data_IF_376764721019
#
_entry.id   IF_376764721019
#
_cell.length_a   1.000
_cell.length_b   1.000
_cell.length_c   1.000
_cell.angle_alpha   90.00
_cell.angle_beta   90.00
_cell.angle_gamma   90.00
#
_symmetry.space_group_name_H-M   'P 1'
#
loop_
_entity.id
_entity.type
_entity.pdbx_description
1 polymer ?
#
# COMPACT_ATOMS: atom_id res chain seq x y z
N UNK A 1 16.96 -9.11 27.82
CA UNK A 1 16.77 -10.09 26.35
C UNK A 1 16.99 -11.24 27.44
N UNK A 2 16.31 -12.17 27.54
CA UNK A 2 16.21 -13.31 28.12
C UNK A 2 17.83 -14.36 27.02
N UNK A 3 18.28 -14.43 27.33
CA UNK A 3 19.34 -15.14 26.62
C UNK A 3 18.74 -16.53 26.41
N UNK A 4 18.58 -16.87 27.68
CA UNK A 4 18.11 -18.91 27.77
C UNK A 4 17.22 -19.00 26.44
N UNK A 5 15.70 -18.00 26.60
CA UNK A 5 14.78 -18.17 25.15
C UNK A 5 15.31 -18.12 24.24
N UNK A 6 16.63 -16.93 23.71
CA UNK A 6 17.40 -16.53 22.21
C UNK A 6 17.58 -17.56 22.01
N UNK A 7 18.60 -19.03 23.09
CA UNK A 7 19.56 -20.30 22.38
C UNK A 7 17.85 -21.25 22.34
N UNK A 8 17.24 -21.19 22.96
CA UNK A 8 16.28 -22.28 22.69
C UNK A 8 15.33 -21.91 21.53
N UNK A 9 15.02 -20.93 21.50
CA UNK A 9 14.41 -20.40 19.83
C UNK A 9 15.65 -20.28 18.61
N UNK A 10 16.50 -20.18 18.54
CA UNK A 10 17.35 -20.07 17.39
C UNK A 10 18.49 -20.54 17.58
N UNK A 11 18.67 -21.24 18.37
CA UNK A 11 20.37 -22.28 18.77
C UNK A 11 20.52 -23.65 18.46
N UNK A 12 19.82 -24.01 17.06
CA UNK A 12 19.57 -25.68 16.65
C UNK A 12 20.14 -25.10 14.96
N UNK A 13 20.99 -24.71 15.13
CA UNK A 13 21.85 -24.95 13.44
C UNK A 13 23.52 -24.80 13.85
N UNK A 14 23.79 -25.60 14.87
CA UNK A 14 25.10 -25.77 14.28
C UNK A 14 25.79 -26.84 14.26
N UNK A 15 25.97 -27.27 13.00
CA UNK A 15 27.27 -28.24 12.64
C UNK A 15 27.71 -29.73 13.11
N UNK A 16 27.15 -30.59 12.80
CA UNK A 16 27.92 -31.82 12.30
C UNK A 16 29.37 -31.62 11.48
N UNK A 17 30.21 -31.25 11.91
CA UNK A 17 31.52 -31.44 10.95
C UNK A 17 32.23 -32.50 11.94
N UNK A 18 32.21 -33.55 11.14
CA UNK A 18 33.46 -34.66 11.76
C UNK A 18 34.91 -34.11 12.15
N UNK A 19 35.23 -35.15 13.30
CA UNK A 19 36.70 -35.39 12.92
C UNK A 19 36.74 -36.78 14.07
N UNK A 20 37.52 -37.65 13.14
CA UNK A 20 37.75 -38.97 13.70
C UNK A 20 38.42 -39.27 15.13
N UNK A 21 38.45 -40.27 15.58
CA UNK A 21 38.98 -41.21 16.33
C UNK A 21 39.93 -41.27 17.54
N UNK A 22 40.21 -42.73 18.12
CA UNK A 22 39.39 -43.42 18.70
C UNK A 22 39.78 -44.04 20.05
N UNK A 23 38.70 -45.13 20.70
CA UNK A 23 39.09 -46.38 21.29
C UNK A 23 39.01 -45.96 22.67
N UNK A 24 38.54 -46.29 23.73
CA UNK A 24 38.87 -47.72 24.35
C UNK A 24 37.59 -47.64 25.80
N UNK A 25 36.48 -48.80 26.12
CA UNK A 25 36.17 -49.87 26.72
C UNK A 25 35.75 -49.33 28.09
N UNK A 26 34.98 -49.45 28.53
CA UNK A 26 33.91 -50.81 29.11
C UNK A 26 32.70 -49.94 29.90
N UNK A 27 31.85 -50.70 30.17
CA UNK A 27 31.12 -51.62 31.03
C UNK A 27 29.93 -51.07 32.07
N UNK A 28 28.60 -51.72 31.55
CA UNK A 28 27.74 -52.16 32.44
C UNK A 28 26.94 -51.16 32.61
N UNK A 29 25.87 -51.92 31.24
CA UNK A 29 24.59 -51.47 30.91
C UNK A 29 23.68 -51.70 32.57
N UNK A 30 22.64 -50.67 32.65
CA UNK A 30 21.32 -51.71 33.30
C UNK A 30 20.06 -50.63 32.33
N UNK A 31 19.50 -52.32 31.75
CA UNK A 31 18.03 -51.95 31.50
C UNK A 31 17.58 -50.83 30.89
N UNK A 32 17.53 -51.30 29.05
CA UNK A 32 17.02 -50.75 28.25
C UNK A 32 15.45 -51.83 28.28
N UNK A 33 14.29 -51.20 29.03
CA UNK A 33 13.21 -51.59 28.72
C UNK A 33 11.92 -50.25 29.32
N UNK A 34 12.07 -49.06 29.50
CA UNK A 34 10.77 -48.27 28.93
C UNK A 34 11.10 -47.17 28.70
N UNK A 35 11.47 -47.02 27.53
CA UNK A 35 11.13 -45.46 26.47
C UNK A 35 10.85 -46.58 25.35
N UNK A 36 9.73 -46.70 24.42
CA UNK A 36 8.87 -47.20 23.43
C UNK A 36 8.81 -45.81 22.76
N UNK A 37 10.09 -44.83 22.14
CA UNK A 37 9.69 -43.79 21.77
C UNK A 37 8.76 -44.36 20.44
N UNK A 38 7.24 -43.38 20.67
CA UNK A 38 6.89 -43.66 19.57
C UNK A 38 7.16 -42.73 18.34
N UNK A 39 7.74 -43.59 17.57
CA UNK A 39 8.31 -42.77 16.34
C UNK A 39 6.69 -42.68 15.60
N UNK A 40 7.07 -40.88 16.04
CA UNK A 40 5.93 -40.48 15.06
C UNK A 40 5.78 -40.45 13.47
N UNK A 41 4.93 -41.21 12.57
CA UNK A 41 5.18 -40.81 11.27
C UNK A 41 4.96 -39.38 10.49
N UNK A 42 6.18 -39.12 10.31
CA UNK A 42 5.87 -38.16 9.13
C UNK A 42 5.37 -37.87 7.65
N UNK A 43 4.50 -37.79 7.45
CA UNK A 43 3.73 -37.51 5.78
C UNK A 43 4.57 -36.55 4.96
N UNK A 44 3.92 -35.44 5.57
CA UNK A 44 4.64 -33.80 5.16
C UNK A 44 6.15 -33.86 5.64
N UNK A 45 6.75 -32.53 4.90
CA UNK A 45 7.94 -31.73 5.33
C UNK A 45 7.86 -31.72 6.79
N UNK A 46 9.20 -32.28 7.20
CA UNK A 46 9.35 -32.35 9.31
C UNK A 46 9.08 -30.72 9.44
N UNK A 47 9.74 -29.43 8.59
CA UNK A 47 9.36 -28.00 8.92
C UNK A 47 8.09 -27.53 8.44
N UNK A 48 6.83 -27.92 7.73
CA UNK A 48 6.09 -27.85 7.72
C UNK A 48 5.01 -28.58 8.24
N UNK A 49 5.25 -29.38 8.81
CA UNK A 49 4.68 -30.17 9.88
C UNK A 49 4.64 -29.64 11.59
N UNK A 50 5.97 -28.88 11.74
CA UNK A 50 6.58 -28.00 13.05
C UNK A 50 6.01 -26.93 12.79
N UNK A 51 5.37 -26.35 11.63
CA UNK A 51 4.65 -25.14 11.26
C UNK A 51 3.75 -25.26 11.74
N UNK A 52 3.14 -26.39 11.62
CA UNK A 52 1.37 -26.47 11.38
C UNK A 52 0.77 -26.78 13.32
N UNK A 53 2.06 -27.56 13.76
CA UNK A 53 1.95 -28.11 14.73
C UNK A 53 1.79 -26.77 16.22
N UNK A 54 3.15 -25.45 15.14
CA UNK A 54 2.88 -24.79 16.66
C UNK A 54 1.54 -24.00 16.12
N UNK A 55 1.20 -23.93 15.18
CA UNK A 55 -0.26 -23.37 14.81
C UNK A 55 -1.23 -23.60 15.65
N UNK A 56 -1.31 -24.98 15.36
CA UNK A 56 -2.23 -25.80 16.15
C UNK A 56 -2.40 -25.41 17.83
N UNK A 57 -1.79 -25.51 18.14
CA UNK A 57 -1.12 -24.72 19.63
C UNK A 57 -1.53 -23.93 20.00
N UNK A 58 -1.67 -22.71 19.09
CA UNK A 58 -1.81 -21.12 19.01
C UNK A 58 -3.32 -20.90 18.66
N UNK A 59 -4.23 -22.04 18.67
CA UNK A 59 -5.41 -21.99 18.72
C UNK A 59 -6.34 -22.01 19.80
N UNK A 60 -7.07 -21.23 20.11
CA UNK A 60 -8.67 -21.49 21.57
C UNK A 60 -9.43 -22.85 20.69
N UNK A 61 -9.59 -23.01 19.67
CA UNK A 61 -10.54 -23.80 19.60
C UNK A 61 -10.14 -25.71 19.24
N UNK A 62 -10.99 -26.31 19.49
CA UNK A 62 -10.30 -28.16 19.50
C UNK A 62 -11.06 -28.43 17.96
N UNK A 63 -10.32 -29.47 17.62
CA UNK A 63 -10.35 -30.29 16.35
C UNK A 63 -12.34 -30.39 16.42
N UNK A 64 -12.88 -30.72 17.25
CA UNK A 64 -14.04 -31.32 17.03
C UNK A 64 -14.80 -29.48 16.69
N UNK A 65 -14.92 -29.07 17.84
CA UNK A 65 -15.75 -27.54 17.06
C UNK A 65 -15.19 -27.42 15.83
N UNK A 66 -14.17 -27.28 14.92
CA UNK A 66 -13.67 -26.60 13.62
C UNK A 66 -14.44 -27.70 12.57
N UNK A 67 -14.42 -29.34 12.85
CA UNK A 67 -14.75 -29.88 12.10
C UNK A 67 -16.37 -29.48 12.21
N UNK A 68 -17.32 -29.21 13.26
CA UNK A 68 -18.49 -28.81 13.53
C UNK A 68 -18.86 -27.78 12.47
N UNK A 69 -17.89 -26.86 13.53
CA UNK A 69 -17.80 -25.47 12.16
C UNK A 69 -18.16 -25.26 11.08
N UNK A 70 -17.27 -26.48 10.12
CA UNK A 70 -17.12 -26.74 8.56
C UNK A 70 -18.04 -27.38 8.42
N UNK A 71 -18.65 -27.74 9.06
CA UNK A 71 -20.02 -28.41 8.21
C UNK A 71 -21.21 -28.00 8.74
N UNK A 72 -21.42 -27.10 9.69
CA UNK A 72 -22.47 -26.11 9.48
C UNK A 72 -22.41 -24.68 9.21
N UNK A 73 -20.96 -24.45 8.90
CA UNK A 73 -20.69 -23.01 8.44
C UNK A 73 -20.83 -21.92 9.07
N UNK A 74 -20.78 -21.94 10.25
CA UNK A 74 -20.46 -20.98 11.18
C UNK A 74 -19.39 -21.11 12.27
N UNK A 75 -19.81 -20.53 13.44
CA UNK A 75 -18.97 -20.92 14.79
C UNK A 75 -17.25 -20.67 15.11
N UNK A 76 -16.76 -20.35 13.50
CA UNK A 76 -15.02 -20.13 13.85
C UNK A 76 -14.80 -18.31 13.30
N UNK A 77 -14.12 -18.17 14.25
CA UNK A 77 -13.51 -16.61 14.02
C UNK A 77 -12.55 -16.43 12.56
N UNK A 78 -12.38 -14.87 11.90
CA UNK A 78 -11.61 -14.91 11.10
C UNK A 78 -10.07 -15.17 11.78
N UNK A 79 -9.39 -15.00 12.89
CA UNK A 79 -8.28 -15.26 13.14
C UNK A 79 -7.84 -16.81 13.12
N UNK A 80 -8.87 -17.80 13.69
CA UNK A 80 -8.76 -18.94 13.30
C UNK A 80 -8.76 -19.57 12.02
N UNK A 81 -9.84 -18.97 11.59
CA UNK A 81 -9.98 -19.35 10.31
C UNK A 81 -8.36 -19.17 9.24
N UNK A 82 -7.98 -17.96 9.34
CA UNK A 82 -6.78 -17.44 8.86
C UNK A 82 -5.50 -17.77 9.43
N UNK A 83 -5.34 -18.81 10.32
CA UNK A 83 -4.14 -19.37 10.92
C UNK A 83 -4.29 -20.48 10.03
N UNK A 84 -5.47 -21.22 9.79
CA UNK A 84 -6.02 -22.80 9.65
C UNK A 84 -5.41 -22.45 8.04
N UNK A 85 -5.73 -21.55 7.04
CA UNK A 85 -5.65 -21.24 5.77
C UNK A 85 -4.02 -21.08 5.49
N UNK A 86 -3.15 -20.16 6.67
CA UNK A 86 -1.95 -20.39 6.02
C UNK A 86 -1.14 -21.62 6.30
N UNK A 87 -1.78 -22.68 7.20
CA UNK A 87 -1.09 -23.78 7.04
C UNK A 87 -1.39 -25.00 6.16
N UNK A 88 -2.47 -24.94 5.40
CA UNK A 88 -3.02 -26.07 4.54
C UNK A 88 -2.40 -25.98 3.40
N UNK A 89 -2.12 -27.53 3.57
CA UNK A 89 -1.63 -28.67 2.68
C UNK A 89 -2.07 -28.53 1.55
N UNK A 90 -1.29 -28.56 0.39
CA UNK A 90 -1.42 -28.22 -1.07
C UNK A 90 -2.23 -30.26 -1.39
N UNK A 91 -2.74 -29.45 -2.61
CA UNK A 91 -3.79 -30.50 -3.19
C UNK A 91 -3.60 -32.05 -3.08
N UNK A 92 -1.35 -32.49 -3.55
CA UNK A 92 -0.72 -33.25 -3.41
C UNK A 92 -0.66 -33.78 -1.77
N UNK A 93 -0.45 -32.91 -1.11
CA UNK A 93 0.04 -33.06 0.17
C UNK A 93 -1.60 -33.58 0.97
N UNK A 94 -2.42 -33.27 0.55
CA UNK A 94 -4.00 -33.78 1.19
C UNK A 94 -4.45 -35.15 0.36
N UNK A 95 -3.91 -35.14 -0.86
CA UNK A 95 -3.88 -36.90 -1.26
C UNK A 95 -3.09 -37.88 -0.32
N UNK A 96 -1.65 -37.48 -0.61
CA UNK A 96 -0.57 -38.36 0.64
C UNK A 96 -1.29 -39.08 2.08
N UNK A 97 -2.26 -37.61 2.55
CA UNK A 97 -2.49 -38.12 4.48
C UNK A 97 -3.86 -38.83 3.92
N UNK A 98 -4.37 -38.27 3.14
CA UNK A 98 -6.04 -39.30 3.41
C UNK A 98 -5.54 -40.63 2.60
N UNK A 99 -3.85 -41.24 1.86
CA UNK A 99 -3.89 -42.28 1.49
C UNK A 99 -3.09 -42.68 2.22
N UNK A 100 -2.65 -42.22 3.52
CA UNK A 100 -2.21 -43.34 4.71
C UNK A 100 -3.73 -44.27 5.24
N UNK A 101 -3.48 -45.61 5.45
CA UNK A 101 -3.89 -46.48 5.88
C UNK A 101 -3.35 -47.09 7.24
N UNK A 102 -2.14 -46.59 7.52
CA UNK A 102 -2.05 -46.77 8.96
C UNK A 102 -2.57 -46.40 10.46
N UNK A 103 -2.02 -46.83 11.55
CA UNK A 103 -2.51 -46.31 12.31
C UNK A 103 -2.86 -44.75 12.61
N UNK A 104 -3.49 -44.44 12.80
CA UNK A 104 -3.92 -42.45 12.73
C UNK A 104 -3.19 -42.11 14.36
N UNK A 105 -2.84 -42.92 15.27
CA UNK A 105 -2.71 -42.46 16.73
C UNK A 105 -0.97 -43.01 16.35
N UNK A 106 -0.17 -43.02 15.81
CA UNK A 106 1.13 -42.87 15.16
C UNK A 106 1.45 -41.79 14.22
N UNK A 107 0.73 -40.72 13.80
CA UNK A 107 0.97 -40.02 13.06
C UNK A 107 1.35 -38.75 14.06
N UNK A 108 2.38 -38.05 13.91
CA UNK A 108 2.74 -36.42 13.89
C UNK A 108 1.16 -35.84 14.39
N UNK A 109 1.77 -34.85 14.86
CA UNK A 109 -0.02 -33.81 15.83
C UNK A 109 -0.47 -33.14 14.36
N UNK A 110 0.32 -32.84 13.17
CA UNK A 110 0.08 -32.49 12.78
C UNK A 110 -1.02 -32.65 11.22
N UNK A 111 0.38 -33.97 11.08
CA UNK A 111 -0.62 -35.11 10.04
C UNK A 111 -1.80 -35.98 10.64
N UNK A 112 -1.77 -35.97 12.28
CA UNK A 112 -3.22 -36.55 12.56
C UNK A 112 -3.93 -35.46 12.82
N UNK A 113 -4.00 -34.64 12.97
CA UNK A 113 -4.98 -33.36 13.05
C UNK A 113 -5.49 -33.29 11.70
N UNK A 114 -4.69 -32.86 10.43
CA UNK A 114 -5.14 -33.00 9.18
C UNK A 114 -5.85 -34.11 8.63
N UNK A 115 -5.64 -35.03 8.73
CA UNK A 115 -5.99 -36.76 7.94
C UNK A 115 -7.22 -36.77 8.84
N UNK A 116 -7.65 -36.44 10.34
CA UNK A 116 -9.19 -36.55 10.17
C UNK A 116 -9.94 -35.10 10.17
N UNK A 117 -9.52 -34.11 9.80
CA UNK A 117 -10.58 -33.04 8.90
C UNK A 117 -10.48 -33.36 7.91
N UNK A 118 -9.77 -33.54 6.71
CA UNK A 118 -9.54 -33.95 5.36
C UNK A 118 -10.37 -35.39 5.53
N UNK A 119 -10.70 -36.49 6.62
CA UNK A 119 -11.29 -37.43 6.08
C UNK A 119 -13.06 -37.01 6.59
N UNK A 120 -13.22 -36.32 8.04
CA UNK A 120 -14.83 -35.71 8.14
C UNK A 120 -15.09 -34.44 7.08
N UNK A 121 -14.55 -34.11 6.58
CA UNK A 121 -14.76 -33.11 5.42
C UNK A 121 -13.97 -32.66 4.56
N UNK A 122 -14.18 -33.26 3.49
CA UNK A 122 -13.18 -33.51 2.39
C UNK A 122 -12.63 -32.38 1.81
N UNK A 123 -13.98 -31.57 1.45
CA UNK A 123 -13.33 -29.86 1.38
C UNK A 123 -12.86 -28.92 2.22
N UNK A 124 -12.81 -29.50 3.49
CA UNK A 124 -12.25 -28.23 4.55
C UNK A 124 -11.59 -27.05 4.06
N UNK A 125 -10.37 -27.02 3.43
CA UNK A 125 -10.00 -25.72 3.30
C UNK A 125 -10.66 -24.92 2.57
N UNK A 126 -11.34 -25.37 1.26
CA UNK A 126 -11.78 -24.80 0.12
C UNK A 126 -13.34 -24.29 1.01
N UNK A 127 -13.53 -25.01 2.19
CA UNK A 127 -14.98 -24.35 2.89
C UNK A 127 -14.00 -23.33 3.56
N UNK A 128 -13.09 -23.24 4.62
CA UNK A 128 -12.82 -22.72 5.13
C UNK A 128 -12.24 -20.77 4.51
N UNK A 129 -12.20 -21.20 3.34
CA UNK A 129 -11.56 -20.10 2.57
C UNK A 129 -13.02 -19.68 1.89
N UNK A 130 -13.79 -20.23 1.80
CA UNK A 130 -15.52 -19.32 1.58
C UNK A 130 -16.08 -18.86 2.78
N UNK A 131 -15.85 -19.66 4.23
CA UNK A 131 -15.99 -18.76 5.28
C UNK A 131 -15.26 -17.55 5.32
N UNK A 132 -14.16 -17.63 4.74
CA UNK A 132 -13.31 -16.64 5.39
C UNK A 132 -13.93 -15.10 4.73
N UNK A 133 -14.21 -15.43 3.23
CA UNK A 133 -14.36 -14.59 2.05
C UNK A 133 -16.01 -14.26 2.65
N UNK A 134 -16.89 -15.28 3.42
CA UNK A 134 -18.04 -14.42 3.88
C UNK A 134 -17.70 -13.84 4.86
N UNK A 135 -16.84 -14.15 5.91
CA UNK A 135 -16.43 -13.23 7.30
C UNK A 135 -16.35 -11.83 7.17
N UNK A 136 -15.42 -11.54 5.34
CA UNK A 136 -15.09 -10.39 5.32
C UNK A 136 -15.58 -9.51 4.25
N UNK A 137 -16.79 -9.92 3.68
CA UNK A 137 -17.39 -9.81 2.60
C UNK A 137 -18.12 -8.15 2.94
N UNK A 138 -18.62 -7.76 3.89
CA UNK A 138 -19.44 -6.80 4.26
C UNK A 138 -18.13 -5.37 4.38
N UNK A 139 -17.30 -6.06 5.23
CA UNK A 139 -16.11 -4.96 5.51
C UNK A 139 -15.33 -4.58 4.07
N UNK A 140 -14.71 -5.37 3.12
CA UNK A 140 -14.15 -5.74 1.89
C UNK A 140 -15.03 -5.06 1.05
N UNK A 141 -16.44 -4.81 1.06
CA UNK A 141 -17.26 -3.98 0.33
C UNK A 141 -17.91 -2.66 0.38
N UNK A 142 -17.45 -2.58 2.04
CA UNK A 142 -17.45 -0.62 2.56
C UNK A 142 -16.15 -0.37 2.64
N UNK A 143 -14.86 -1.02 2.01
CA UNK A 143 -13.78 -0.14 1.64
C UNK A 143 -13.76 -0.11 0.12
N UNK A 144 -13.98 -0.96 -0.59
CA UNK A 144 -14.56 -0.74 -1.85
C UNK A 144 -14.84 0.13 -2.49
N UNK A 145 -16.66 0.31 -1.26
CA UNK A 145 -17.22 1.34 -1.92
C UNK A 145 -16.61 3.15 -1.21
N UNK A 146 -16.09 3.22 -0.40
CA UNK A 146 -15.37 4.63 0.17
C UNK A 146 -14.21 4.86 -0.87
N UNK A 147 -13.59 3.85 -1.70
CA UNK A 147 -12.20 3.68 -2.59
C UNK A 147 -12.76 4.14 -3.71
N UNK A 148 -14.01 4.04 -3.94
CA UNK A 148 -14.46 4.15 -5.62
C UNK A 148 -15.03 6.06 -5.38
N UNK A 149 -15.86 5.99 -3.83
CA UNK A 149 -16.40 7.17 -3.68
C UNK A 149 -15.41 8.14 -3.88
N UNK A 150 -14.25 7.75 -2.98
CA UNK A 150 -12.72 8.57 -3.40
C UNK A 150 -12.39 9.24 -4.75
N UNK A 151 -12.34 8.05 -5.51
CA UNK A 151 -11.51 8.22 -6.88
C UNK A 151 -12.92 9.41 -7.88
N UNK A 152 -14.04 8.69 -7.88
CA UNK A 152 -15.13 9.91 -8.08
C UNK A 152 -15.19 11.01 -8.22
N UNK A 153 -14.77 11.87 -6.80
CA UNK A 153 -14.60 12.83 -6.42
C UNK A 153 -13.33 13.12 -6.78
N UNK A 154 -12.08 12.62 -6.22
CA UNK A 154 -10.98 12.55 -6.98
C UNK A 154 -10.91 13.50 -8.35
N UNK A 155 -11.60 13.10 -9.08
CA UNK A 155 -11.95 13.08 -10.91
C UNK A 155 -12.95 14.28 -10.75
N UNK A 156 -13.99 14.52 -9.84
CA UNK A 156 -14.68 15.98 -9.88
C UNK A 156 -13.75 16.81 -9.53
N UNK A 157 -12.89 16.68 -8.41
CA UNK A 157 -12.13 17.50 -8.13
C UNK A 157 -11.32 18.33 -9.19
N UNK A 158 -10.05 17.46 -9.79
CA UNK A 158 -9.56 17.64 -11.36
C UNK A 158 -10.52 18.41 -12.13
N UNK A 159 -11.64 18.42 -12.09
CA UNK A 159 -12.36 18.83 -13.44
C UNK A 159 -12.89 20.22 -12.91
N UNK A 160 -13.01 20.19 -11.33
CA UNK A 160 -13.68 21.65 -11.34
C UNK A 160 -12.58 22.65 -10.71
N UNK A 161 -11.79 22.19 -10.73
CA UNK A 161 -10.96 23.33 -9.61
C UNK A 161 -10.42 24.15 -10.83
N UNK A 162 -10.85 25.65 -10.70
CA UNK A 162 -10.08 26.66 -11.52
C UNK A 162 -8.93 26.69 -11.48
N UNK A 163 -7.99 26.71 -10.56
CA UNK A 163 -6.58 26.93 -10.16
C UNK A 163 -5.81 25.74 -11.42
N UNK A 164 -6.08 24.45 -10.60
CA UNK A 164 -5.75 23.44 -11.57
C UNK A 164 -5.46 23.51 -12.84
N UNK A 165 -7.09 23.83 -13.78
CA UNK A 165 -7.21 24.31 -15.00
C UNK A 165 -6.20 25.58 -15.53
N UNK A 166 -5.76 26.35 -14.76
CA UNK A 166 -5.23 27.40 -15.05
C UNK A 166 -3.67 27.31 -15.02
N UNK A 167 -3.47 26.42 -14.50
CA UNK A 167 -1.95 25.35 -14.57
C UNK A 167 -1.97 24.53 -15.42
N UNK A 168 -3.20 23.80 -15.93
CA UNK A 168 -2.63 23.51 -17.02
C UNK A 168 -2.77 24.09 -18.27
N UNK A 169 -3.36 25.10 -18.71
CA UNK A 169 -3.01 26.07 -19.39
C UNK A 169 -1.85 27.10 -19.66
N UNK A 170 -1.20 27.13 -18.64
CA UNK A 170 0.17 27.63 -18.06
C UNK A 170 1.17 26.70 -19.00
N UNK A 171 0.75 24.90 -18.49
CA UNK A 171 2.07 23.87 -19.15
C UNK A 171 2.03 24.25 -20.47
N UNK A 172 0.34 24.19 -21.20
CA UNK A 172 0.01 23.74 -22.30
C UNK A 172 0.88 24.87 -23.74
N UNK A 173 0.72 26.38 -23.28
CA UNK A 173 1.22 27.17 -23.80
C UNK A 173 2.87 27.17 -23.30
N UNK A 174 3.49 26.74 -22.81
CA UNK A 174 4.86 27.10 -22.51
C UNK A 174 5.03 25.81 -23.04
N UNK A 175 4.78 24.62 -23.17
CA UNK A 175 4.89 23.77 -24.38
C UNK A 175 5.11 24.30 -25.54
N UNK A 176 3.87 24.91 -25.80
CA UNK A 176 3.57 25.32 -27.29
C UNK A 176 4.68 26.27 -27.70
N UNK A 177 5.22 27.06 -26.55
CA UNK A 177 5.88 28.45 -27.11
C UNK A 177 7.69 27.05 -27.10
N UNK A 178 7.87 26.31 -26.23
CA UNK A 178 9.07 25.25 -26.52
C UNK A 178 9.06 24.71 -27.80
N UNK A 179 8.30 24.21 -28.10
CA UNK A 179 7.83 23.11 -29.25
C UNK A 179 7.36 24.27 -30.74
N UNK A 180 7.69 25.67 -31.17
CA UNK A 180 7.16 26.49 -31.80
C UNK A 180 8.54 25.96 -32.59
N UNK A 181 7.43 26.16 -34.18
CA UNK A 181 8.22 25.80 -35.58
C UNK A 181 8.32 23.90 -35.28
N UNK A 182 8.25 23.45 -34.20
CA UNK A 182 8.45 22.25 -34.55
C UNK A 182 7.06 21.27 -35.08
N UNK A 183 6.90 19.57 -35.53
CA UNK A 183 5.45 19.56 -35.41
C UNK A 183 4.44 19.33 -34.18
N UNK A 184 4.94 19.25 -33.32
CA UNK A 184 4.59 19.39 -31.42
C UNK A 184 4.42 20.84 -31.56
N UNK A 185 4.46 21.53 -31.99
CA UNK A 185 4.07 22.80 -31.46
C UNK A 185 2.52 23.16 -32.00
N UNK A 186 1.57 24.24 -31.49
CA UNK A 186 0.62 24.43 -31.52
C UNK A 186 -0.61 23.13 -31.51
N UNK A 187 -0.11 22.31 -30.24
CA UNK A 187 -0.94 21.14 -29.36
C UNK A 187 -2.16 22.34 -28.91
N UNK A 188 -3.18 21.36 -29.02
CA UNK A 188 -4.44 21.66 -28.22
C UNK A 188 -4.62 21.21 -27.04
N UNK A 189 -4.11 20.16 -26.59
CA UNK A 189 -3.99 19.20 -25.44
C UNK A 189 -2.66 18.77 -25.33
N UNK A 190 -2.34 18.18 -23.79
CA UNK A 190 -1.80 17.28 -23.71
C UNK A 190 -2.17 16.09 -22.91
N UNK A 191 -1.05 14.58 -22.61
CA UNK A 191 -1.59 13.77 -21.53
C UNK A 191 -1.08 14.41 -20.17
N UNK A 192 -1.62 14.21 -18.67
CA UNK A 192 -1.55 14.17 -17.48
C UNK A 192 -0.17 13.45 -17.17
N UNK A 193 -0.08 12.46 -17.87
CA UNK A 193 1.20 11.87 -17.72
C UNK A 193 2.32 12.75 -17.81
N UNK A 194 2.40 13.65 -18.76
CA UNK A 194 3.46 14.35 -18.74
C UNK A 194 3.90 15.69 -18.24
N UNK A 195 3.20 15.57 -17.09
CA UNK A 195 3.18 16.78 -15.88
C UNK A 195 4.54 16.36 -15.41
N UNK A 196 5.01 15.19 -15.11
CA UNK A 196 6.03 14.15 -14.79
C UNK A 196 7.33 15.03 -14.70
N UNK A 197 6.93 14.79 -16.39
CA UNK A 197 8.66 15.63 -16.98
C UNK A 197 8.97 17.02 -16.47
N UNK A 198 7.98 17.99 -16.08
CA UNK A 198 8.22 19.53 -16.16
C UNK A 198 8.90 19.43 -15.18
N UNK A 199 9.46 18.74 -14.48
CA UNK A 199 10.50 18.49 -13.07
C UNK A 199 11.99 18.34 -13.78
N UNK A 200 11.93 17.29 -15.28
CA UNK A 200 13.56 17.01 -15.51
C UNK A 200 13.21 18.11 -16.55
N UNK A 201 12.57 19.00 -16.91
CA UNK A 201 13.01 19.60 -17.96
C UNK A 201 14.08 21.23 -17.37
N UNK A 202 15.07 21.44 -17.46
CA UNK A 202 15.80 22.11 -17.06
C UNK A 202 16.15 23.16 -17.97
N UNK A 203 16.29 24.99 -17.65
CA UNK A 203 16.59 25.98 -18.09
C UNK A 203 18.37 25.58 -18.55
N UNK A 204 18.86 26.55 -19.70
CA UNK A 204 20.41 26.28 -20.02
C UNK A 204 21.35 26.53 -19.09
N UNK A 205 21.10 27.04 -18.11
CA UNK A 205 21.68 28.16 -16.83
C UNK A 205 21.54 26.26 -15.63
N UNK A 206 20.46 25.08 -15.94
CA UNK A 206 20.91 24.35 -14.80
C UNK A 206 19.39 24.50 -13.54
N UNK A 207 19.19 25.76 -13.45
CA UNK A 207 18.76 26.12 -11.89
C UNK A 207 17.26 26.51 -12.24
N UNK A 208 17.04 26.21 -12.73
CA UNK A 208 15.15 26.61 -13.43
C UNK A 208 14.87 24.91 -13.89
N UNK A 209 13.76 24.66 -13.46
CA UNK A 209 13.06 23.34 -14.16
C UNK A 209 12.10 23.88 -15.15
N UNK A 210 11.31 23.41 -15.60
CA UNK A 210 9.67 24.49 -16.15
C UNK A 210 8.77 24.12 -15.68
N UNK A 211 8.54 23.32 -14.77
CA UNK A 211 7.72 23.47 -13.67
C UNK A 211 7.60 24.62 -12.61
N UNK A 212 8.81 25.32 -12.25
CA UNK A 212 9.10 26.31 -11.83
C UNK A 212 8.78 27.76 -12.11
N UNK A 213 9.42 27.49 -13.97
CA UNK A 213 8.86 28.72 -14.54
C UNK A 213 7.52 28.81 -15.11
N UNK A 214 6.83 27.60 -14.93
CA UNK A 214 5.32 27.81 -14.87
C UNK A 214 4.66 28.22 -13.24
N UNK A 215 5.35 27.75 -12.81
CA UNK A 215 4.12 28.00 -11.35
C UNK A 215 4.45 29.50 -11.33
N UNK A 216 5.81 30.03 -11.20
CA UNK A 216 5.91 31.16 -10.98
C UNK A 216 5.13 32.79 -12.14
N UNK A 217 5.11 31.91 -12.87
CA UNK A 217 3.92 32.81 -14.17
C UNK A 217 2.81 32.83 -13.84
N UNK A 218 2.39 31.26 -13.09
CA UNK A 218 0.57 31.61 -13.02
C UNK A 218 0.58 32.28 -11.87
N UNK A 219 1.65 32.41 -10.55
CA UNK A 219 1.73 33.23 -9.17
C UNK A 219 1.48 34.86 -10.26
N UNK A 220 2.25 34.68 -10.73
CA UNK A 220 2.43 36.84 -11.19
C UNK A 220 0.78 36.77 -11.74
N UNK A 221 0.61 36.30 -12.88
CA UNK A 221 -0.56 36.15 -13.38
C UNK A 221 -2.11 35.91 -12.58
N UNK A 222 -1.83 35.52 -11.01
CA UNK A 222 -3.20 35.79 -10.28
C UNK A 222 -2.69 36.88 -9.31
N UNK A 223 -1.78 37.42 -9.03
CA UNK A 223 -1.26 38.15 -8.25
C UNK A 223 -2.09 39.64 -8.82
N UNK A 224 -1.41 39.62 -10.41
CA UNK A 224 -1.80 40.96 -11.14
C UNK A 224 -3.49 40.69 -10.96
N UNK A 225 -4.05 39.70 -11.07
CA UNK A 225 -5.39 39.43 -11.56
C UNK A 225 -6.07 40.48 -9.96
N UNK A 226 -5.45 39.77 -8.40
CA UNK A 226 -5.87 40.09 -7.54
C UNK A 226 -5.63 41.68 -7.24
N UNK A 227 -4.75 42.40 -7.89
CA UNK A 227 -4.25 44.01 -7.97
C UNK A 227 -5.41 44.68 -8.83
N UNK A 228 -6.04 44.13 -9.95
CA UNK A 228 -7.16 44.46 -10.96
C UNK A 228 -8.38 44.61 -10.11
N UNK A 229 -8.79 43.39 -9.56
CA UNK A 229 -10.30 42.87 -8.57
C UNK A 229 -10.01 44.62 -7.71
N UNK A 230 -8.70 44.59 -6.65
CA UNK A 230 -8.82 45.24 -5.72
C UNK A 230 -9.00 46.71 -6.35
N UNK A 231 -8.26 47.28 -7.70
CA UNK A 231 -8.36 48.44 -7.80
C UNK A 231 -10.17 48.74 -8.22
N UNK A 232 -10.76 47.56 -8.65
CA UNK A 232 -12.12 47.60 -9.67
C UNK A 232 -13.02 47.88 -8.38
N UNK A 233 -12.89 47.19 -7.02
CA UNK A 233 -13.91 46.99 -6.16
C UNK A 233 -13.52 48.91 -5.08
N UNK A 234 -12.29 49.22 -5.36
CA UNK A 234 -12.06 51.09 -5.08
C UNK A 234 -12.90 51.64 -5.82
N UNK A 235 -12.76 51.56 -7.23
CA UNK A 235 -13.43 52.44 -8.07
C UNK A 235 -14.80 52.72 -7.97
N UNK A 236 -15.42 51.31 -7.43
CA UNK A 236 -16.56 51.46 -7.50
C UNK A 236 -17.28 51.85 -6.21
N UNK A 237 -16.56 51.88 -5.05
CA UNK A 237 -16.85 52.56 -3.90
C UNK A 237 -16.77 54.16 -4.04
N UNK A 238 -15.76 55.26 -4.70
CA UNK A 238 -15.13 56.03 -4.91
C UNK A 238 -15.79 56.75 -6.04
N UNK A 239 -17.29 56.51 -6.56
CA UNK A 239 -17.86 57.74 -7.54
C UNK A 239 -17.68 59.18 -6.81
N UNK A 240 -16.67 59.90 -6.85
CA UNK A 240 -17.08 61.28 -7.15
C UNK A 240 -15.36 61.64 -6.98
N UNK A 241 -14.82 62.44 -7.93
CA UNK A 241 -13.66 63.41 -7.95
C UNK A 241 -12.30 62.97 -7.92
N UNK A 242 -11.20 62.74 -9.00
CA UNK A 242 -10.32 63.62 -9.50
C UNK A 242 -9.36 63.32 -10.37
N UNK A 243 -8.94 64.28 -11.46
CA UNK A 243 -8.33 64.13 -12.35
C UNK A 243 -6.70 64.20 -11.47
N UNK A 244 -5.75 62.73 -11.55
CA UNK A 244 -4.35 62.90 -11.51
C UNK A 244 -4.04 62.59 -12.67
N UNK A 245 -3.08 63.21 -12.99
CA UNK A 245 -2.31 62.62 -14.42
C UNK A 245 -1.33 62.23 -13.91
N UNK A 246 -1.04 60.89 -14.32
CA UNK A 246 0.33 59.78 -13.77
C UNK A 246 1.55 60.45 -14.63
N UNK A 247 2.33 61.14 -13.89
CA UNK A 247 3.82 61.08 -14.40
C UNK A 247 4.18 60.19 -14.66
N UNK A 248 5.05 59.94 -15.63
CA UNK A 248 5.46 59.19 -16.68
C UNK A 248 7.33 59.28 -16.00
N UNK A 249 7.65 58.87 -15.10
CA UNK A 249 9.08 58.92 -14.66
C UNK A 249 9.21 57.60 -13.45
N UNK A 250 9.71 56.53 -13.89
CA UNK A 250 11.05 55.64 -13.18
C UNK A 250 10.50 54.52 -13.59
N UNK A 251 10.50 53.52 -14.76
CA UNK A 251 10.52 52.53 -15.37
C UNK A 251 10.84 51.22 -14.93
N UNK A 252 12.15 51.49 -14.36
CA UNK A 252 12.50 49.92 -13.92
C UNK A 252 12.82 49.50 -12.56
N UNK A 253 12.40 50.54 -11.61
CA UNK A 253 12.67 50.32 -10.47
C UNK A 253 11.35 49.71 -9.94
N UNK A 254 10.23 50.68 -10.51
CA UNK A 254 8.86 50.47 -10.25
C UNK A 254 8.23 49.02 -10.86
N UNK A 255 8.60 48.79 -11.97
CA UNK A 255 8.53 47.59 -12.34
C UNK A 255 8.72 46.05 -11.52
N UNK A 256 10.21 46.19 -11.04
CA UNK A 256 10.64 45.45 -10.23
C UNK A 256 9.94 45.18 -8.57
N UNK A 257 9.54 46.59 -8.42
CA UNK A 257 8.46 46.68 -7.26
C UNK A 257 7.19 45.71 -7.53
N UNK A 258 6.81 46.17 -8.69
CA UNK A 258 5.28 45.82 -9.34
C UNK A 258 5.30 44.14 -9.17
N UNK A 259 6.36 43.68 -9.81
CA UNK A 259 6.43 42.26 -9.54
C UNK A 259 6.79 41.53 -8.66
N UNK A 260 7.38 42.01 -7.70
CA UNK A 260 7.37 41.11 -6.46
C UNK A 260 6.08 41.52 -5.52
N UNK A 261 5.40 42.26 -5.60
CA UNK A 261 3.93 43.14 -5.14
C UNK A 261 3.10 42.00 -5.93
N UNK A 262 3.21 41.12 -6.91
CA UNK A 262 2.41 40.44 -7.98
C UNK A 262 2.88 38.73 -7.43
N UNK A 263 4.05 38.48 -6.31
CA UNK A 263 4.49 37.53 -6.46
C UNK A 263 3.84 36.92 -5.26
N UNK A 264 3.79 38.18 -4.56
CA UNK A 264 3.52 38.10 -2.81
C UNK A 264 1.90 38.07 -2.76
N UNK A 265 1.21 38.39 -3.81
CA UNK A 265 -0.46 38.61 -3.91
C UNK A 265 -0.76 37.13 -4.24
N UNK A 266 -0.10 36.30 -5.20
CA UNK A 266 -0.23 35.27 -6.10
C UNK A 266 -0.15 34.37 -5.11
N UNK A 267 1.12 34.22 -4.66
CA UNK A 267 1.90 32.73 -4.01
C UNK A 267 0.92 32.23 -2.83
N UNK A 268 0.22 33.29 -1.93
CA UNK A 268 -1.05 32.30 -1.26
C UNK A 268 -2.56 32.00 -2.60
N UNK A 269 -2.36 32.24 -2.98
CA UNK A 269 -3.20 31.56 -4.13
C UNK A 269 -3.12 30.48 -4.51
N UNK A 270 -1.80 30.46 -5.06
CA UNK A 270 -1.30 28.99 -5.99
C UNK A 270 -1.05 27.89 -4.78
N UNK A 271 -0.23 28.50 -3.43
CA UNK A 271 0.43 27.72 -2.73
C UNK A 271 -1.00 27.13 -1.86
N UNK A 272 -2.12 27.23 -2.11
CA UNK A 272 -3.75 26.60 -1.22
C UNK A 272 -3.63 25.67 -2.09
N UNK A 273 -3.50 25.30 -3.48
CA UNK A 273 -4.02 24.40 -4.09
C UNK A 273 -4.05 23.10 -3.52
N UNK A 274 -2.98 22.63 -2.76
CA UNK A 274 -2.80 21.35 -2.54
C UNK A 274 -3.79 20.70 -1.30
N UNK A 275 -4.30 21.94 -0.95
CA UNK A 275 -5.90 21.56 -0.23
C UNK A 275 -7.33 21.31 -0.59
N UNK A 276 -7.08 21.94 -2.14
CA UNK A 276 -7.98 21.52 -3.16
C UNK A 276 -8.46 20.21 -3.37
N UNK A 277 -7.52 19.24 -3.26
CA UNK A 277 -6.83 17.86 -3.33
C UNK A 277 -7.44 16.99 -2.76
N UNK A 278 -8.29 16.94 -1.28
CA UNK A 278 -8.41 15.86 -0.62
C UNK A 278 -8.21 14.20 -1.05
N UNK A 279 -9.95 14.35 -2.11
CA UNK A 279 -9.98 12.85 -2.54
C UNK A 279 -8.82 12.24 -3.18
N UNK A 280 -8.61 13.48 -4.25
CA UNK A 280 -7.42 12.97 -5.15
C UNK A 280 -6.71 12.27 -4.08
N UNK A 281 -5.72 13.04 -3.15
CA UNK A 281 -4.78 12.28 -2.07
C UNK A 281 -5.20 11.17 -1.80
N UNK A 282 -6.32 10.90 -0.97
CA UNK A 282 -6.67 9.86 -0.64
C UNK A 282 -7.33 8.27 -1.71
N UNK A 283 -7.49 8.37 -3.03
CA UNK A 283 -7.65 7.75 -4.57
C UNK A 283 -6.10 7.28 -4.23
N UNK A 284 -5.11 8.61 -4.27
CA UNK A 284 -3.85 8.37 -5.02
C UNK A 284 -3.04 7.07 -3.76
N UNK A 285 -3.44 7.64 -2.83
CA UNK A 285 -2.33 6.37 -1.67
C UNK A 285 -3.20 5.39 -1.33
N UNK A 286 -4.69 4.96 -2.12
CA UNK A 286 -4.94 3.23 -1.90
C UNK A 286 -4.45 2.62 -2.90
N UNK A 287 -3.92 1.50 -2.34
CA UNK A 287 -2.96 0.41 -3.17
C UNK A 287 -4.15 -0.09 -3.82
N UNK A 288 -4.20 -0.59 -5.16
CA UNK A 288 -5.05 -1.62 -5.53
C UNK A 288 -4.12 -3.10 -5.35
N UNK A 289 -4.72 -4.18 -4.90
CA UNK A 289 -4.04 -5.27 -5.12
C UNK A 289 -5.22 -6.29 -5.34
#
# INVERSE_FOLDING_TARGET
>A
VDDDLMEALFGLVATNRNDNTPKVNNSMSPSRDALANSVNTFILDPRKSQNIAIVLKSLAVSRKEIIEALIDGQGLNTDTIEKLGRVAPTEEEQSLILAYEGDPSKLAAAESFLHHILKAVPSAFKRMSALLFRLNYDSEIVEIKEFLQALELGCKELRNQGMFVKLLEAVLKAGNRMNAGTQRGNAQAFNLASLRKLSDVKSTDGKTTLLHFVVEEVVRSEGKRAILNRNHSLSRSSSRNSNSSVDSQNSAASNEQRQREYITLGLPVVGGISSEFPNLKKAAVTDYK
#
